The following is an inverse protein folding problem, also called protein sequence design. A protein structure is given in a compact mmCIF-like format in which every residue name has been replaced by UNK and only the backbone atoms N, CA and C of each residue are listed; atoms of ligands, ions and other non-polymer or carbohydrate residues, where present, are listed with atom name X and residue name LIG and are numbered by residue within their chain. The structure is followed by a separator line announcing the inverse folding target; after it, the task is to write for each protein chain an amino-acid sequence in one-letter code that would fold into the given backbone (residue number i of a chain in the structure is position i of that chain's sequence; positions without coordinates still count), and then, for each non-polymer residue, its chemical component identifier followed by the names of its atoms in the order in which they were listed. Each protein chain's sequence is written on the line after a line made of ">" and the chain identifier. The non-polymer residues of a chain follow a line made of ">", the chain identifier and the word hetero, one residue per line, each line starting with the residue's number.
data_IF_563553949637
#
_entry.id   IF_563553949637
#
_cell.length_a   1.000
_cell.length_b   1.000
_cell.length_c   1.000
_cell.angle_alpha   90.00
_cell.angle_beta   90.00
_cell.angle_gamma   90.00
#
_symmetry.space_group_name_H-M   'P 1'
#
loop_
_entity.id
_entity.type
_entity.pdbx_description
1 polymer ?
#
# COMPACT_ATOMS: atom_id res chain seq x y z
N UNK A 1 12.75 -0.39 -67.24
CA UNK A 1 11.81 -1.97 -67.71
C UNK A 1 10.99 -1.90 -66.29
N UNK A 2 9.59 -1.42 -66.58
CA UNK A 2 8.25 -1.17 -67.09
C UNK A 2 7.55 -2.53 -66.61
N UNK A 3 6.57 -1.62 -65.59
CA UNK A 3 4.61 -1.77 -65.88
C UNK A 3 4.29 -2.85 -65.54
N UNK A 4 3.47 -3.32 -64.15
CA UNK A 4 1.98 -3.22 -64.57
C UNK A 4 1.12 -2.91 -63.37
N UNK A 5 0.57 -1.78 -62.64
CA UNK A 5 -0.95 -1.87 -62.84
C UNK A 5 -2.03 -2.59 -62.23
N UNK A 6 -2.72 -1.98 -61.32
CA UNK A 6 -3.90 -2.15 -61.28
C UNK A 6 -4.57 -1.15 -59.71
N UNK A 7 -4.94 -0.34 -60.32
CA UNK A 7 -6.39 0.78 -59.42
C UNK A 7 -7.25 -0.01 -59.60
N UNK A 8 -8.39 0.40 -58.15
CA UNK A 8 -9.80 0.68 -58.70
C UNK A 8 -10.46 1.37 -57.19
N UNK A 9 -10.70 2.68 -57.57
CA UNK A 9 -11.43 3.61 -56.94
C UNK A 9 -12.89 2.79 -56.47
N UNK A 10 -13.92 3.50 -55.67
CA UNK A 10 -13.64 5.10 -55.25
C UNK A 10 -15.01 5.10 -54.03
N UNK A 11 -15.34 6.39 -53.63
CA UNK A 11 -15.80 6.75 -52.09
C UNK A 11 -17.34 6.66 -52.81
N UNK A 12 -18.24 8.01 -51.53
CA UNK A 12 -19.23 7.21 -50.78
C UNK A 12 -20.66 7.37 -51.22
N UNK A 13 -21.60 7.13 -50.78
CA UNK A 13 -22.89 8.25 -50.01
C UNK A 13 -23.70 7.84 -49.12
N UNK A 14 -24.57 8.69 -48.29
CA UNK A 14 -25.47 9.32 -48.07
C UNK A 14 -27.10 7.99 -47.04
N UNK A 15 -26.96 8.40 -46.00
CA UNK A 15 -28.60 8.46 -45.33
C UNK A 15 -30.08 8.70 -46.13
N UNK A 16 -30.76 8.13 -45.67
CA UNK A 16 -31.77 9.14 -43.99
C UNK A 16 -32.88 8.37 -43.51
N UNK A 17 -32.79 8.69 -42.28
CA UNK A 17 -34.51 8.82 -41.54
C UNK A 17 -35.07 7.84 -41.47
N UNK A 18 -35.69 6.98 -40.55
CA UNK A 18 -36.80 7.79 -39.67
C UNK A 18 -37.56 6.12 -39.00
N UNK A 19 -37.86 6.71 -37.59
CA UNK A 19 -38.61 6.02 -36.75
C UNK A 19 -39.03 4.69 -35.68
N UNK A 20 -39.20 5.40 -34.43
CA UNK A 20 -39.90 4.77 -33.44
C UNK A 20 -39.81 3.01 -33.24
N UNK A 21 -39.85 2.86 -31.87
CA UNK A 21 -40.77 3.05 -30.79
C UNK A 21 -40.22 2.19 -29.71
N UNK A 22 -40.07 3.17 -28.50
CA UNK A 22 -40.17 2.54 -27.03
C UNK A 22 -41.12 1.90 -26.40
N UNK A 23 -41.12 1.20 -25.46
CA UNK A 23 -41.97 2.19 -24.05
C UNK A 23 -40.91 1.79 -23.43
N UNK A 24 -40.62 2.91 -22.09
CA UNK A 24 -40.70 3.69 -20.96
C UNK A 24 -41.60 3.83 -20.07
N UNK A 25 -42.48 2.99 -19.05
CA UNK A 25 -43.18 3.21 -18.21
C UNK A 25 -42.71 4.12 -16.70
N UNK A 26 -43.45 5.53 -16.79
CA UNK A 26 -43.27 6.25 -16.10
C UNK A 26 -45.03 6.54 -15.28
N UNK A 27 -45.01 6.44 -14.08
CA UNK A 27 -45.93 7.07 -13.56
C UNK A 27 -45.75 7.62 -12.28
N UNK A 28 -45.98 8.85 -12.49
CA UNK A 28 -46.03 9.76 -11.36
C UNK A 28 -47.31 10.27 -10.65
N UNK A 29 -47.26 10.56 -9.25
CA UNK A 29 -47.79 11.44 -8.23
C UNK A 29 -49.55 11.39 -7.84
N UNK A 30 -50.01 11.41 -6.83
CA UNK A 30 -49.85 11.97 -5.48
C UNK A 30 -51.44 12.10 -4.86
N UNK A 31 -51.36 12.57 -3.57
CA UNK A 31 -51.37 12.15 -2.52
C UNK A 31 -52.93 11.76 -1.47
N UNK A 32 -53.01 11.33 -0.64
CA UNK A 32 -54.15 11.46 0.74
C UNK A 32 -53.56 10.83 1.74
N UNK A 33 -54.11 11.38 2.81
CA UNK A 33 -53.61 10.74 4.21
C UNK A 33 -55.10 10.10 4.56
N UNK A 34 -54.55 9.43 5.65
CA UNK A 34 -55.05 8.69 6.42
C UNK A 34 -54.39 8.39 7.63
N UNK A 35 -54.69 9.02 8.73
CA UNK A 35 -54.41 8.67 10.29
C UNK A 35 -55.02 7.15 10.88
N UNK A 36 -53.96 6.35 10.75
CA UNK A 36 -54.36 5.45 11.90
C UNK A 36 -53.44 4.73 12.75
N UNK A 37 -54.02 4.89 14.38
CA UNK A 37 -53.18 4.55 15.33
C UNK A 37 -53.68 2.85 15.22
N UNK A 38 -52.39 2.29 15.66
CA UNK A 38 -52.82 0.89 16.18
C UNK A 38 -51.23 0.62 17.48
N UNK A 39 -52.06 0.42 19.02
CA UNK A 39 -51.62 0.21 20.03
C UNK A 39 -50.88 -1.45 20.11
N UNK A 40 -49.64 -1.05 20.92
CA UNK A 40 -49.01 -2.09 21.58
C UNK A 40 -48.56 -3.73 21.43
N UNK A 41 -47.75 -3.77 21.70
CA UNK A 41 -47.59 -5.16 22.68
C UNK A 41 -46.41 -5.07 23.16
N UNK A 42 -45.40 -4.63 24.09
CA UNK A 42 -44.54 -5.00 25.01
C UNK A 42 -44.62 -6.49 25.31
N UNK A 43 -43.62 -7.37 25.10
CA UNK A 43 -43.14 -7.99 25.96
C UNK A 43 -41.90 -8.34 26.52
N UNK A 44 -42.33 -8.25 27.98
CA UNK A 44 -40.71 -8.36 28.84
C UNK A 44 -41.17 -9.88 29.21
N UNK A 45 -39.74 -10.69 28.89
CA UNK A 45 -39.77 -11.85 29.40
C UNK A 45 -38.89 -11.80 30.79
N UNK A 46 -39.25 -11.83 32.11
CA UNK A 46 -38.61 -12.29 33.34
C UNK A 46 -38.35 -13.66 33.23
N UNK A 47 -36.83 -14.12 33.16
CA UNK A 47 -36.56 -15.19 33.93
C UNK A 47 -35.94 -15.28 34.98
N UNK A 48 -36.35 -16.43 35.94
CA UNK A 48 -36.21 -16.65 37.50
C UNK A 48 -35.04 -17.00 38.36
N UNK A 49 -34.22 -17.31 39.48
CA UNK A 49 -33.61 -17.56 40.23
C UNK A 49 -33.07 -18.58 40.44
N UNK A 50 -31.83 -18.95 40.51
CA UNK A 50 -31.00 -20.08 42.09
C UNK A 50 -31.31 -21.51 42.00
N UNK A 51 -30.55 -22.29 42.25
CA UNK A 51 -29.62 -22.37 43.12
C UNK A 51 -28.68 -23.16 42.54
N UNK A 52 -27.11 -22.37 43.52
CA UNK A 52 -26.07 -23.10 44.07
C UNK A 52 -24.98 -24.21 43.19
N UNK A 53 -24.07 -23.94 43.73
CA UNK A 53 -22.53 -24.62 44.14
C UNK A 53 -22.06 -25.42 43.36
N UNK A 54 -21.18 -24.92 42.47
CA UNK A 54 -19.54 -25.42 42.18
C UNK A 54 -18.25 -24.52 41.55
N UNK A 55 -17.74 -24.79 43.61
CA UNK A 55 -16.41 -23.69 43.24
C UNK A 55 -15.59 -24.30 42.13
N UNK A 56 -15.42 -24.11 41.55
CA UNK A 56 -13.66 -24.59 40.74
C UNK A 56 -12.79 -23.48 40.91
N UNK A 57 -11.60 -23.63 41.55
CA UNK A 57 -10.40 -23.33 41.35
C UNK A 57 -10.45 -22.53 40.06
N UNK A 58 -10.48 -21.05 40.11
CA UNK A 58 -9.71 -20.28 38.47
C UNK A 58 -8.37 -20.43 38.88
N UNK A 59 -7.68 -21.46 37.93
CA UNK A 59 -5.99 -21.00 38.13
C UNK A 59 -5.58 -19.58 37.53
N UNK A 60 -5.48 -18.96 37.83
CA UNK A 60 -4.87 -17.36 37.68
C UNK A 60 -3.71 -17.34 37.15
N UNK A 61 -3.19 -17.46 35.54
CA UNK A 61 -2.70 -16.93 35.11
C UNK A 61 -2.74 -16.73 33.50
N UNK A 62 -2.51 -15.69 32.43
CA UNK A 62 -2.47 -15.39 31.13
C UNK A 62 -3.88 -14.75 31.22
N UNK A 63 -3.78 -13.29 31.43
CA UNK A 63 -4.46 -12.27 30.69
C UNK A 63 -4.05 -11.68 29.60
N UNK A 64 -4.99 -12.90 28.38
CA UNK A 64 -4.97 -11.96 26.94
C UNK A 64 -5.88 -11.37 26.63
N UNK A 65 -4.88 -9.57 26.21
CA UNK A 65 -6.22 -8.80 25.75
C UNK A 65 -7.03 -8.83 24.60
N UNK A 66 -8.34 -8.64 24.92
CA UNK A 66 -9.03 -8.50 24.21
C UNK A 66 -9.12 -8.44 22.62
N UNK A 67 -9.41 -8.60 21.35
CA UNK A 67 -9.35 -8.41 20.06
C UNK A 67 -9.67 -7.08 20.29
N UNK A 68 -10.99 -6.40 20.22
CA UNK A 68 -11.42 -5.19 20.04
C UNK A 68 -10.61 -4.08 20.63
N UNK A 69 -9.70 -4.38 22.07
CA UNK A 69 -8.51 -3.85 22.65
C UNK A 69 -7.66 -3.29 21.58
N UNK A 70 -6.67 -5.05 21.06
CA UNK A 70 -6.35 -4.44 20.23
C UNK A 70 -6.25 -3.55 18.80
N UNK A 71 -7.19 -3.55 18.12
CA UNK A 71 -8.13 -2.44 17.39
C UNK A 71 -8.30 -1.73 17.83
N UNK A 72 -8.40 -0.98 19.05
CA UNK A 72 -8.67 0.27 19.48
C UNK A 72 -7.08 0.82 19.56
N UNK A 73 -6.23 -0.02 20.02
CA UNK A 73 -5.34 0.83 20.01
C UNK A 73 -4.05 1.24 19.25
N UNK A 74 -4.71 0.01 17.77
CA UNK A 74 -3.68 0.50 17.00
C UNK A 74 -4.56 1.50 15.96
N UNK A 75 -5.99 1.87 16.18
CA UNK A 75 -6.31 3.02 15.75
C UNK A 75 -6.32 4.45 15.98
N UNK A 76 -5.67 4.31 17.54
CA UNK A 76 -5.27 5.83 18.31
C UNK A 76 -4.49 6.00 17.71
N UNK A 77 -3.42 4.77 17.40
CA UNK A 77 -1.91 5.38 16.63
C UNK A 77 -2.26 6.04 15.09
N UNK A 78 -3.49 5.33 14.83
CA UNK A 78 -3.59 6.35 13.17
C UNK A 78 -4.45 7.51 13.32
N UNK A 79 -4.58 8.39 14.58
CA UNK A 79 -4.87 9.29 15.26
C UNK A 79 -7.00 9.09 14.88
N UNK A 80 -7.15 7.82 14.99
CA UNK A 80 -8.26 7.77 15.24
C UNK A 80 -9.05 7.40 16.85
N UNK A 81 -9.11 8.65 17.29
CA UNK A 81 -9.99 8.44 18.62
C UNK A 81 -11.28 7.42 18.84
N UNK A 82 -11.09 6.11 19.33
CA UNK A 82 -12.21 5.51 19.69
C UNK A 82 -12.69 5.39 20.60
N UNK A 83 -13.94 6.00 21.16
CA UNK A 83 -14.47 6.61 22.28
C UNK A 83 -15.19 4.87 22.26
N UNK A 84 -15.87 4.26 23.83
CA UNK A 84 -16.46 3.39 24.41
C UNK A 84 -17.72 3.03 23.71
N UNK A 85 -18.38 3.95 23.07
CA UNK A 85 -18.95 4.02 21.90
C UNK A 85 -18.83 3.35 20.55
N UNK A 86 -17.91 2.71 20.05
CA UNK A 86 -17.42 2.00 19.13
C UNK A 86 -17.43 0.52 19.29
N UNK A 87 -18.86 0.30 19.06
CA UNK A 87 -19.16 -0.66 18.93
C UNK A 87 -18.91 -1.76 17.93
N UNK A 88 -18.13 -3.15 18.01
CA UNK A 88 -18.22 -4.23 16.83
C UNK A 88 -19.76 -4.22 16.09
N UNK A 89 -19.59 -4.55 14.77
CA UNK A 89 -20.91 -4.85 13.94
C UNK A 89 -21.26 -3.56 13.79
N UNK A 90 -20.88 -2.36 14.26
CA UNK A 90 -21.24 -0.82 13.29
C UNK A 90 -20.70 -0.16 12.90
N UNK A 91 -21.23 1.02 11.94
CA UNK A 91 -20.50 1.80 11.15
C UNK A 91 -20.70 2.91 12.50
N UNK A 92 -19.69 3.55 12.34
CA UNK A 92 -19.22 4.87 13.33
C UNK A 92 -19.03 6.09 12.15
N UNK A 93 -19.22 7.25 12.02
CA UNK A 93 -18.50 8.50 11.40
C UNK A 93 -18.10 9.53 12.23
N UNK A 94 -16.72 9.38 12.04
CA UNK A 94 -15.29 10.45 12.62
C UNK A 94 -15.05 11.03 12.39
N UNK A 95 -13.97 11.93 12.97
CA UNK A 95 -13.54 13.17 11.99
C UNK A 95 -12.30 12.42 11.52
N UNK A 96 -11.60 12.87 10.44
CA UNK A 96 -10.91 11.79 9.66
C UNK A 96 -9.33 12.91 10.47
N UNK A 97 -8.26 11.80 10.86
CA UNK A 97 -7.31 12.73 11.20
C UNK A 97 -6.20 13.22 10.03
N UNK A 98 -6.56 12.75 9.02
CA UNK A 98 -5.65 13.06 7.43
C UNK A 98 -6.67 14.06 7.39
N UNK A 99 -7.33 14.68 7.00
CA UNK A 99 -8.11 16.19 6.23
C UNK A 99 -8.82 16.71 7.46
N UNK A 100 -9.66 16.34 8.83
CA UNK A 100 -9.51 17.10 10.30
C UNK A 100 -11.15 17.48 9.46
N UNK A 101 -11.93 16.99 8.70
CA UNK A 101 -13.17 17.30 7.91
C UNK A 101 -13.20 18.35 7.30
N UNK A 102 -11.97 18.78 6.42
CA UNK A 102 -11.66 19.71 5.54
C UNK A 102 -12.39 21.33 6.29
N UNK A 103 -12.63 22.16 5.39
CA UNK A 103 -13.06 23.29 5.47
C UNK A 103 -14.33 23.33 6.66
N UNK A 104 -15.45 22.58 6.04
CA UNK A 104 -16.37 22.13 6.78
C UNK A 104 -16.19 21.46 8.00
N UNK A 105 -15.59 20.93 8.65
CA UNK A 105 -15.42 19.92 9.41
C UNK A 105 -15.96 19.02 9.82
N UNK A 106 -16.28 18.13 8.64
CA UNK A 106 -17.25 16.92 8.65
C UNK A 106 -16.75 16.05 9.33
N UNK A 107 -17.92 14.91 9.56
CA UNK A 107 -17.15 13.66 10.10
C UNK A 107 -17.35 12.61 8.93
N UNK A 108 -16.14 12.95 8.12
CA UNK A 108 -16.31 11.96 6.58
C UNK A 108 -15.51 10.55 6.76
N UNK A 109 -14.90 10.54 8.08
CA UNK A 109 -14.58 9.02 8.77
C UNK A 109 -15.50 7.92 8.51
N UNK A 110 -15.79 6.94 7.72
CA UNK A 110 -16.40 5.98 8.14
C UNK A 110 -15.39 5.08 8.80
N UNK A 111 -16.28 4.30 9.96
CA UNK A 111 -15.17 3.88 10.32
C UNK A 111 -16.31 2.51 10.77
N UNK A 112 -15.50 0.73 11.32
CA UNK A 112 -16.32 -0.18 11.36
C UNK A 112 -15.07 -1.11 12.05
N UNK A 113 -15.51 -1.81 12.94
CA UNK A 113 -14.83 -3.16 13.50
C UNK A 113 -15.83 -3.99 13.03
N UNK A 114 -15.69 -5.07 12.76
CA UNK A 114 -16.45 -6.53 12.04
C UNK A 114 -16.56 -7.05 13.20
N UNK A 115 -17.82 -7.74 13.27
CA UNK A 115 -19.18 -8.40 14.53
C UNK A 115 -17.58 -9.51 14.94
N UNK A 116 -16.42 -10.20 14.45
CA UNK A 116 -15.76 -11.28 15.10
C UNK A 116 -14.42 -10.42 15.55
N UNK A 117 -14.40 -9.03 16.01
CA UNK A 117 -13.52 -8.50 16.03
C UNK A 117 -12.16 -9.31 15.41
N UNK A 118 -12.23 -9.54 13.88
CA UNK A 118 -11.11 -10.32 13.60
C UNK A 118 -10.00 -9.00 12.89
N UNK A 119 -10.89 -7.87 12.31
CA UNK A 119 -10.19 -7.05 12.10
C UNK A 119 -10.93 -5.21 11.96
N UNK A 120 -10.63 -4.23 12.26
CA UNK A 120 -11.20 -2.71 11.72
C UNK A 120 -10.65 -2.26 10.36
N UNK A 121 -12.17 -1.58 9.73
CA UNK A 121 -11.49 -0.93 8.63
C UNK A 121 -12.28 0.79 8.62
N UNK A 122 -11.53 1.45 7.53
CA UNK A 122 -12.11 2.92 7.73
C UNK A 122 -12.15 3.14 6.43
N UNK A 123 -13.14 4.32 5.84
CA UNK A 123 -12.91 5.25 4.86
C UNK A 123 -12.98 6.68 4.97
N UNK A 124 -12.41 7.64 4.83
CA UNK A 124 -12.82 9.16 4.44
C UNK A 124 -13.93 9.30 2.88
N UNK A 125 -14.78 10.04 3.00
CA UNK A 125 -15.45 9.71 2.03
C UNK A 125 -15.68 11.56 1.35
N UNK A 126 -14.48 12.26 1.84
CA UNK A 126 -14.49 13.43 1.62
C UNK A 126 -13.52 13.03 -0.39
N UNK A 127 -13.93 13.63 -0.79
CA UNK A 127 -13.57 13.11 -2.35
C UNK A 127 -11.57 13.66 -2.79
N UNK A 128 -11.72 14.29 -2.06
CA UNK A 128 -10.06 14.91 -1.86
C UNK A 128 -8.91 14.45 -0.80
N UNK A 129 -9.73 13.91 -0.33
CA UNK A 129 -8.84 13.04 0.98
C UNK A 129 -8.85 11.52 1.08
N UNK A 130 -10.07 10.76 0.51
CA UNK A 130 -9.87 9.26 -0.07
C UNK A 130 -9.36 8.22 1.46
N UNK A 131 -8.57 8.33 2.36
CA UNK A 131 -7.77 7.84 2.96
C UNK A 131 -8.47 6.58 3.34
N UNK A 132 -8.18 5.41 2.97
CA UNK A 132 -9.16 4.26 3.88
C UNK A 132 -8.02 3.34 3.97
N UNK A 133 -8.03 2.25 5.02
CA UNK A 133 -7.43 1.07 5.38
C UNK A 133 -8.44 0.27 6.13
N UNK A 134 -7.53 -0.94 6.48
CA UNK A 134 -8.04 -2.03 7.15
C UNK A 134 -6.43 -2.62 8.38
N UNK A 135 -6.99 -2.81 9.40
CA UNK A 135 -6.11 -3.39 10.11
C UNK A 135 -6.90 -4.55 10.89
N UNK A 136 -5.82 -5.69 11.02
CA UNK A 136 -6.15 -6.95 11.53
C UNK A 136 -5.85 -7.05 13.39
N UNK A 137 -6.93 -7.58 14.17
CA UNK A 137 -6.92 -7.52 15.27
C UNK A 137 -6.16 -8.94 15.61
N UNK A 138 -5.51 -10.35 14.78
CA UNK A 138 -4.54 -10.78 15.14
C UNK A 138 -3.39 -10.24 13.73
N UNK A 139 -2.30 -10.55 14.14
CA UNK A 139 -1.05 -10.30 13.99
C UNK A 139 -0.95 -11.55 13.81
N UNK A 140 -0.32 -11.83 12.44
CA UNK A 140 -0.01 -13.71 11.60
C UNK A 140 0.98 -14.05 12.19
N UNK A 141 0.65 -14.70 12.97
CA UNK A 141 1.55 -15.91 14.08
C UNK A 141 2.79 -14.71 14.59
N UNK A 142 2.89 -14.21 15.62
CA UNK A 142 3.85 -14.09 16.65
C UNK A 142 3.42 -14.14 17.79
N UNK A 143 3.72 -14.97 19.14
CA UNK A 143 4.27 -15.32 20.67
C UNK A 143 4.44 -13.92 20.71
N UNK A 144 3.56 -13.31 21.36
CA UNK A 144 3.86 -12.30 22.38
C UNK A 144 4.90 -11.11 22.21
N UNK A 145 5.05 -10.31 21.06
CA UNK A 145 5.54 -9.21 20.56
C UNK A 145 4.59 -8.42 20.42
N UNK A 146 5.00 -7.33 21.48
CA UNK A 146 3.80 -6.31 21.30
C UNK A 146 3.96 -5.12 19.87
N UNK A 147 3.04 -4.42 20.11
CA UNK A 147 3.23 -3.57 18.49
C UNK A 147 4.68 -2.85 18.60
N UNK A 148 5.10 -3.50 16.87
CA UNK A 148 6.15 -2.51 16.69
C UNK A 148 6.38 -1.09 16.63
N UNK A 149 6.89 0.03 17.51
CA UNK A 149 7.29 1.12 17.44
C UNK A 149 8.57 1.39 17.40
N UNK A 150 8.94 2.54 16.85
CA UNK A 150 9.87 3.33 16.58
C UNK A 150 10.69 2.89 17.85
N UNK A 151 9.85 3.71 19.30
CA UNK A 151 10.87 3.28 20.42
C UNK A 151 11.55 1.95 20.71
N UNK A 152 10.01 0.79 20.04
CA UNK A 152 10.33 -0.19 20.41
C UNK A 152 11.62 -1.21 19.52
N UNK A 153 11.98 -0.06 18.69
CA UNK A 153 13.32 -0.58 18.09
C UNK A 153 14.48 0.07 18.26
N UNK A 154 14.06 1.11 18.99
CA UNK A 154 15.64 2.00 19.48
C UNK A 154 15.63 2.61 17.87
N UNK A 155 14.66 3.48 17.55
CA UNK A 155 14.92 4.10 16.37
C UNK A 155 15.02 5.99 16.88
N UNK A 156 15.97 6.39 16.37
CA UNK A 156 15.94 7.91 16.30
C UNK A 156 15.81 8.60 14.75
N UNK A 157 15.93 10.06 14.93
CA UNK A 157 16.36 10.66 13.89
C UNK A 157 17.89 10.70 13.18
N UNK A 158 17.98 10.92 11.79
CA UNK A 158 19.18 10.35 11.11
C UNK A 158 20.46 12.07 11.89
N UNK A 159 21.67 11.14 12.52
CA UNK A 159 22.59 12.21 12.46
C UNK A 159 23.09 12.69 11.72
N UNK A 160 24.38 13.57 11.56
CA UNK A 160 24.78 14.67 10.74
C UNK A 160 25.80 13.32 9.49
N UNK A 161 25.86 12.34 10.06
CA UNK A 161 26.86 11.86 9.19
C UNK A 161 26.28 11.13 8.51
N UNK A 162 24.93 10.76 8.58
CA UNK A 162 24.15 9.49 7.52
C UNK A 162 23.25 10.79 6.79
N UNK A 163 22.89 12.26 7.60
CA UNK A 163 22.53 13.01 6.69
C UNK A 163 23.49 13.45 5.24
N UNK A 164 24.82 13.39 5.60
CA UNK A 164 26.08 13.75 4.69
C UNK A 164 26.15 12.13 4.04
N UNK A 165 25.75 10.90 4.20
CA UNK A 165 25.76 9.85 3.51
C UNK A 165 24.48 9.95 2.41
N UNK A 166 23.73 10.11 2.32
CA UNK A 166 22.55 10.95 2.21
C UNK A 166 22.52 11.90 0.65
N UNK A 167 23.14 12.90 1.25
CA UNK A 167 23.08 13.98 0.57
C UNK A 167 24.20 13.83 -0.66
N UNK A 168 25.34 12.93 -0.34
CA UNK A 168 25.86 12.38 -1.65
C UNK A 168 25.78 11.41 -2.42
N UNK A 169 24.29 11.07 -2.42
CA UNK A 169 23.16 10.81 -3.05
C UNK A 169 22.26 11.32 -3.64
N UNK A 170 22.64 12.44 -3.46
CA UNK A 170 21.19 13.43 -3.94
C UNK A 170 20.35 13.33 -3.31
N UNK A 171 19.95 12.96 -2.01
CA UNK A 171 18.48 12.95 -1.50
C UNK A 171 18.90 13.51 -0.71
N UNK A 172 17.87 14.22 -0.42
CA UNK A 172 16.91 16.11 0.87
C UNK A 172 16.81 14.92 2.00
N UNK A 173 17.09 15.47 3.10
CA UNK A 173 16.46 15.54 4.30
C UNK A 173 14.53 15.68 4.55
N UNK A 174 14.31 16.04 3.41
CA UNK A 174 12.90 16.27 3.26
C UNK A 174 12.39 15.06 2.64
N UNK A 175 12.74 14.40 1.86
CA UNK A 175 12.68 12.98 1.41
C UNK A 175 13.01 12.04 2.31
N UNK A 176 13.98 12.06 3.03
CA UNK A 176 14.07 11.28 4.09
C UNK A 176 13.20 11.41 5.26
N UNK A 177 12.86 12.35 5.33
CA UNK A 177 12.04 12.82 6.40
C UNK A 177 10.38 12.00 6.34
N UNK A 178 10.05 12.59 4.74
CA UNK A 178 8.49 12.18 4.57
C UNK A 178 8.52 10.66 4.28
N UNK A 179 9.36 10.33 4.13
CA UNK A 179 9.84 8.07 3.88
C UNK A 179 9.91 7.68 5.38
N UNK A 180 9.93 8.32 6.55
CA UNK A 180 10.98 7.94 7.52
C UNK A 180 11.87 7.61 7.85
N UNK A 181 12.82 7.74 7.09
CA UNK A 181 14.54 7.19 7.02
C UNK A 181 14.56 7.58 8.79
N UNK A 182 15.23 6.37 9.43
CA UNK A 182 15.73 7.08 10.77
C UNK A 182 17.22 6.00 10.58
N UNK A 183 17.86 6.31 12.08
CA UNK A 183 18.72 5.60 12.89
C UNK A 183 18.34 4.85 13.66
N UNK A 184 19.67 3.68 13.88
CA UNK A 184 19.37 3.25 15.39
C UNK A 184 20.30 3.88 16.21
N UNK A 185 19.85 4.04 17.54
CA UNK A 185 20.34 5.31 18.89
C UNK A 185 21.90 4.59 19.12
N UNK A 186 21.21 3.10 19.30
CA UNK A 186 22.69 2.50 19.88
C UNK A 186 22.77 1.28 18.86
N UNK A 187 23.80 1.15 18.20
CA UNK A 187 24.45 0.28 17.84
C UNK A 187 25.59 -0.65 18.75
N UNK A 188 25.38 -1.63 19.16
CA UNK A 188 26.53 -2.18 19.77
C UNK A 188 27.90 -2.33 19.18
N UNK A 189 28.12 -1.62 17.63
CA UNK A 189 29.48 -1.93 17.02
C UNK A 189 29.80 -0.25 17.02
N UNK A 190 29.03 1.01 17.52
CA UNK A 190 29.61 1.99 16.72
C UNK A 190 29.52 2.28 15.45
N UNK A 191 28.68 1.84 15.16
CA UNK A 191 28.62 1.72 13.67
C UNK A 191 27.64 2.57 13.61
N UNK A 192 27.39 3.56 12.26
CA UNK A 192 25.75 4.12 11.89
C UNK A 192 25.13 2.70 10.99
N UNK A 193 23.74 2.72 11.53
CA UNK A 193 22.57 2.08 10.90
C UNK A 193 21.32 2.48 10.81
N UNK A 194 21.54 2.48 9.30
CA UNK A 194 20.05 3.58 8.46
C UNK A 194 19.04 2.33 8.68
N UNK A 195 18.11 2.90 8.91
CA UNK A 195 16.94 2.07 8.98
C UNK A 195 15.59 2.17 8.42
N UNK A 196 14.98 1.80 7.38
CA UNK A 196 13.72 1.89 6.41
C UNK A 196 12.67 1.83 7.09
N UNK A 197 11.79 2.37 7.46
CA UNK A 197 10.19 2.13 8.20
C UNK A 197 9.85 1.54 7.52
N UNK A 198 9.13 0.61 6.96
CA UNK A 198 7.61 -0.11 6.33
C UNK A 198 6.84 0.45 7.41
N UNK A 199 5.98 1.02 6.47
CA UNK A 199 4.72 1.58 7.00
C UNK A 199 3.51 1.29 6.40
N UNK A 200 2.52 0.82 6.77
CA UNK A 200 1.15 0.55 6.45
C UNK A 200 0.04 1.49 7.38
N UNK A 201 -0.50 2.24 6.82
CA UNK A 201 -1.61 3.34 7.05
C UNK A 201 -0.86 3.69 8.08
N UNK A 202 0.48 4.28 7.96
CA UNK A 202 0.86 4.93 9.42
C UNK A 202 1.69 4.37 9.98
N UNK A 203 1.08 3.22 10.03
CA UNK A 203 1.50 1.94 11.59
C UNK A 203 2.70 1.59 11.21
N UNK A 204 4.16 1.46 11.92
CA UNK A 204 4.75 0.37 11.75
C UNK A 204 4.68 -1.02 11.82
N UNK A 205 4.85 -1.71 10.15
CA UNK A 205 4.74 -3.75 10.08
C UNK A 205 6.08 -3.89 10.06
N UNK A 206 7.18 -3.10 9.47
CA UNK A 206 8.63 -3.62 9.17
C UNK A 206 9.46 -2.76 9.28
N UNK A 207 10.72 -3.38 10.02
CA UNK A 207 11.80 -2.27 9.82
C UNK A 207 13.07 -3.12 8.78
N UNK A 208 13.68 -2.51 7.94
CA UNK A 208 14.77 -3.07 7.73
C UNK A 208 16.28 -1.83 7.38
N UNK A 209 17.24 -3.02 8.26
CA UNK A 209 18.21 -1.71 8.81
C UNK A 209 19.41 -2.29 7.36
N UNK A 210 20.19 -0.76 6.97
CA UNK A 210 21.58 -1.35 6.44
C UNK A 210 22.55 -0.63 7.52
N UNK A 211 23.95 -1.23 7.02
CA UNK A 211 24.95 -0.39 7.17
C UNK A 211 25.61 0.70 6.18
N UNK A 212 26.35 1.72 5.95
CA UNK A 212 27.25 2.29 5.14
C UNK A 212 27.82 1.14 4.04
N UNK A 213 28.61 0.60 4.62
CA UNK A 213 29.49 -1.09 3.89
C UNK A 213 27.49 -1.88 3.29
N UNK A 214 27.12 -1.42 2.91
CA UNK A 214 26.04 -2.66 2.19
C UNK A 214 25.79 -4.15 2.76
N UNK A 215 25.84 -3.98 4.37
CA UNK A 215 25.26 -5.25 5.45
C UNK A 215 23.82 -4.90 5.22
N UNK A 216 22.46 -5.87 4.93
CA UNK A 216 21.09 -5.76 5.51
C UNK A 216 21.04 -7.01 6.45
N UNK A 217 19.85 -6.45 7.17
CA UNK A 217 19.28 -7.46 8.01
C UNK A 217 17.85 -7.03 7.74
N UNK A 218 16.64 -7.34 8.38
CA UNK A 218 15.28 -7.09 8.59
C UNK A 218 14.63 -7.81 10.16
N UNK A 219 13.45 -6.84 10.54
CA UNK A 219 12.91 -7.28 11.93
C UNK A 219 12.06 -9.00 11.60
N UNK A 220 12.52 -9.86 12.09
CA UNK A 220 11.91 -10.87 11.47
C UNK A 220 10.32 -11.28 12.41
N UNK A 221 9.67 -12.20 11.92
CA UNK A 221 8.80 -12.21 12.26
C UNK A 221 7.60 -11.17 11.68
N UNK A 222 7.80 -10.48 10.81
CA UNK A 222 6.50 -9.22 10.23
C UNK A 222 6.37 -9.57 9.05
N UNK A 223 5.06 -9.11 8.61
CA UNK A 223 4.63 -9.85 7.14
C UNK A 223 5.14 -8.50 6.52
N UNK A 224 5.86 -9.59 5.11
CA UNK A 224 6.49 -8.57 4.10
C UNK A 224 5.88 -7.90 3.18
N UNK A 225 5.86 -6.34 2.99
CA UNK A 225 5.50 -5.38 2.54
C UNK A 225 5.88 -4.66 2.09
N UNK A 226 5.90 -3.85 0.40
CA UNK A 226 6.79 -2.97 -0.15
C UNK A 226 6.92 -1.51 0.73
N UNK A 227 8.01 -1.35 0.35
CA UNK A 227 8.52 -0.03 1.27
C UNK A 227 7.68 1.65 0.49
N UNK A 228 7.16 1.98 1.38
CA UNK A 228 6.09 3.26 0.83
C UNK A 228 4.72 2.70 0.09
N UNK A 229 4.03 1.49 0.43
CA UNK A 229 3.22 1.05 0.16
C UNK A 229 1.49 2.26 0.34
N UNK A 230 1.82 3.02 1.30
CA UNK A 230 0.48 4.06 1.65
C UNK A 230 0.74 5.08 0.61
N UNK A 231 1.58 5.20 0.27
CA UNK A 231 1.74 6.39 -1.26
C UNK A 231 1.46 6.17 -2.39
N UNK A 232 0.61 4.78 -2.43
CA UNK A 232 0.06 4.25 -3.96
C UNK A 232 -1.50 3.95 -3.61
N UNK A 233 -1.83 4.44 -2.31
CA UNK A 233 -3.82 4.11 -2.03
C UNK A 233 -4.90 4.44 -2.87
N UNK A 234 -3.82 5.68 -3.99
CA UNK A 234 -5.19 6.16 -4.80
C UNK A 234 -4.83 6.06 -6.09
N UNK A 235 -3.22 5.56 -6.55
CA UNK A 235 -2.61 5.79 -7.70
C UNK A 235 -3.34 4.86 -8.66
N UNK A 236 -3.31 5.62 -10.10
CA UNK A 236 -3.69 4.51 -10.92
C UNK A 236 -1.75 3.84 -11.70
N UNK A 237 -1.09 4.62 -11.82
CA UNK A 237 0.41 4.51 -11.96
C UNK A 237 1.49 4.07 -10.73
N UNK A 238 2.06 2.82 -10.91
CA UNK A 238 2.87 2.89 -9.40
C UNK A 238 4.31 2.61 -10.09
N UNK A 239 5.31 3.14 -9.49
CA UNK A 239 6.73 2.62 -10.05
C UNK A 239 7.36 1.62 -9.27
N UNK A 240 7.96 0.46 -9.61
CA UNK A 240 8.68 -0.36 -8.87
C UNK A 240 9.74 -0.34 -9.12
N UNK A 241 10.50 -0.26 -7.67
CA UNK A 241 12.27 -0.23 -7.67
C UNK A 241 12.42 -1.38 -6.95
N UNK A 242 14.13 -2.08 -7.17
CA UNK A 242 14.66 -2.32 -6.18
C UNK A 242 15.09 -2.02 -5.26
N UNK A 243 15.30 -1.56 -4.57
CA UNK A 243 16.17 -0.95 -3.62
C UNK A 243 15.45 0.49 -2.84
N UNK A 244 15.14 0.54 -1.70
CA UNK A 244 14.79 1.53 -1.26
C UNK A 244 15.22 3.06 -1.28
N UNK A 245 16.86 3.44 -1.36
CA UNK A 245 17.26 4.60 -1.69
C UNK A 245 16.88 4.73 -3.25
N UNK A 246 16.49 3.70 -4.29
CA UNK A 246 16.12 4.06 -5.46
C UNK A 246 14.83 4.47 -5.32
N UNK A 247 13.73 4.06 -4.36
CA UNK A 247 12.44 4.95 -4.32
C UNK A 247 12.52 6.12 -3.46
N UNK A 248 13.27 6.52 -3.13
CA UNK A 248 14.13 7.81 -2.50
C UNK A 248 14.50 8.97 -3.61
N UNK A 249 15.45 8.13 -4.45
CA UNK A 249 16.04 8.85 -6.04
C UNK A 249 14.75 9.13 -6.53
N UNK A 250 13.75 8.42 -7.04
CA UNK A 250 12.32 8.54 -7.68
C UNK A 250 11.89 9.57 -7.31
N UNK A 251 11.74 9.35 -6.01
CA UNK A 251 10.87 11.37 -4.99
C UNK A 251 11.78 12.51 -5.59
N UNK A 252 12.68 12.14 -5.39
CA UNK A 252 13.62 13.38 -5.54
C UNK A 252 13.43 13.95 -7.34
N UNK A 253 13.25 12.78 -7.88
CA UNK A 253 12.80 13.28 -9.51
C UNK A 253 10.97 13.32 -9.58
N UNK A 254 10.47 13.84 -8.30
CA UNK A 254 8.81 13.98 -8.46
C UNK A 254 7.85 13.02 -8.43
N UNK A 255 8.39 11.47 -8.21
CA UNK A 255 7.36 10.53 -8.08
C UNK A 255 7.57 9.94 -6.84
N UNK A 256 6.44 10.65 -6.21
CA UNK A 256 6.06 9.79 -4.76
C UNK A 256 4.93 8.35 -5.06
N UNK A 257 4.48 7.96 -5.98
CA UNK A 257 3.93 6.74 -6.66
C UNK A 257 4.80 5.82 -6.26
N UNK A 258 5.49 6.02 -5.98
CA UNK A 258 6.64 4.38 -6.27
C UNK A 258 7.40 3.86 -4.97
N UNK A 259 6.87 2.71 -4.99
CA UNK A 259 7.45 2.14 -3.77
C UNK A 259 8.98 0.76 -4.31
N UNK A 260 9.32 0.04 -3.35
CA UNK A 260 10.17 -0.75 -2.96
C UNK A 260 10.19 -2.10 -2.45
N UNK A 261 10.89 -2.99 -3.36
CA UNK A 261 10.47 -4.91 -3.09
C UNK A 261 11.22 -4.68 -1.91
N UNK A 262 10.92 -5.68 -0.89
CA UNK A 262 11.41 -6.05 0.65
C UNK A 262 12.70 -6.57 0.75
N UNK A 263 12.77 -7.62 -0.53
CA UNK A 263 13.77 -8.56 -1.07
C UNK A 263 14.23 -8.15 -2.44
N UNK A 264 15.25 -8.32 -3.05
CA UNK A 264 15.90 -8.38 -4.39
C UNK A 264 15.14 -9.80 -5.09
N UNK A 265 15.41 -10.22 -6.57
CA UNK A 265 15.11 -10.70 -6.81
C UNK A 265 15.79 -12.50 -6.04
N UNK A 266 14.92 -13.35 -6.14
CA UNK A 266 15.81 -14.67 -6.13
C UNK A 266 16.35 -15.42 -6.93
N UNK A 267 17.50 -16.12 -7.45
CA UNK A 267 18.29 -16.37 -8.26
C UNK A 267 18.18 -17.01 -8.99
N UNK A 268 16.62 -17.27 -9.19
CA UNK A 268 16.10 -18.17 -10.35
C UNK A 268 14.73 -17.69 -11.06
N UNK A 269 14.36 -17.33 -11.62
CA UNK A 269 12.85 -16.51 -12.37
C UNK A 269 12.40 -18.28 -12.40
N UNK A 270 10.84 -18.18 -12.14
CA UNK A 270 10.10 -19.05 -11.85
C UNK A 270 9.50 -19.36 -13.01
N UNK A 271 9.81 -21.26 -13.62
CA UNK A 271 9.01 -21.48 -14.90
C UNK A 271 7.09 -21.14 -14.94
N UNK A 272 6.76 -21.46 -13.72
CA UNK A 272 5.54 -21.33 -13.56
C UNK A 272 5.39 -20.58 -11.84
N UNK A 273 3.92 -19.98 -11.91
CA UNK A 273 3.14 -19.36 -10.59
C UNK A 273 3.18 -20.21 -9.84
N UNK A 274 4.29 -20.56 -8.84
CA UNK A 274 3.40 -21.19 -7.76
C UNK A 274 1.82 -20.44 -7.13
N UNK A 275 1.76 -21.44 -6.58
CA UNK A 275 -0.03 -21.13 -5.85
C UNK A 275 -0.04 -20.03 -4.98
N UNK A 276 -0.36 -19.29 -4.44
CA UNK A 276 -0.37 -17.81 -3.58
C UNK A 276 0.11 -17.82 -1.94
N UNK A 277 -0.16 -19.22 -1.38
CA UNK A 277 -0.05 -20.00 -0.39
C UNK A 277 1.64 -20.32 -0.45
N UNK A 278 2.04 -20.63 -1.79
CA UNK A 278 3.77 -21.47 -1.85
C UNK A 278 4.37 -20.30 -2.09
N UNK A 279 3.78 -19.39 -2.78
CA UNK A 279 4.61 -17.88 -3.39
C UNK A 279 5.48 -16.96 -1.85
N UNK A 280 6.04 -17.79 -1.23
CA UNK A 280 6.53 -16.98 0.17
C UNK A 280 7.78 -16.17 -0.24
N UNK A 281 8.59 -16.21 -1.36
CA UNK A 281 9.83 -15.30 -1.93
C UNK A 281 9.08 -13.43 -2.42
N UNK A 282 7.60 -13.80 -3.06
CA UNK A 282 6.81 -12.75 -3.73
C UNK A 282 5.98 -12.53 -2.25
N UNK A 283 5.42 -13.33 -1.36
CA UNK A 283 4.23 -12.97 -0.29
C UNK A 283 4.26 -11.50 -0.42
N UNK A 284 4.72 -10.50 -0.65
CA UNK A 284 4.40 -8.97 -0.51
C UNK A 284 3.70 -8.83 -1.61
N UNK A 285 4.03 -9.20 -2.81
CA UNK A 285 2.62 -8.81 -3.83
C UNK A 285 1.47 -9.19 -3.52
N UNK A 286 1.08 -9.97 -2.89
CA UNK A 286 0.15 -11.02 -2.11
C UNK A 286 -0.58 -10.00 -0.78
N UNK A 287 -0.01 -9.51 0.25
CA UNK A 287 -0.12 -8.85 1.05
C UNK A 287 -0.30 -7.60 0.33
N UNK A 288 0.02 -6.90 -0.55
CA UNK A 288 -0.34 -5.74 -1.54
C UNK A 288 -1.16 -6.03 -2.39
N UNK A 289 -2.29 -6.94 -2.11
CA UNK A 289 -2.94 -7.05 -3.67
C UNK A 289 -3.89 -5.85 -3.91
N UNK A 290 -4.84 -5.06 -3.09
CA UNK A 290 -5.87 -4.52 -2.73
C UNK A 290 -5.38 -3.33 -3.44
N UNK A 291 -4.11 -2.55 -3.24
CA UNK A 291 -3.28 -1.62 -3.65
C UNK A 291 -3.52 -1.82 -5.33
N UNK A 292 -2.25 -2.87 -5.38
CA UNK A 292 -2.26 -2.94 -7.31
C UNK A 292 -3.78 -3.47 -7.89
N UNK A 293 -4.97 -3.72 -7.58
CA UNK A 293 -6.01 -4.00 -8.35
C UNK A 293 -6.62 -2.82 -8.61
N UNK A 294 -6.39 -1.50 -8.39
CA UNK A 294 -6.53 -0.21 -8.59
C UNK A 294 -5.48 0.32 -9.61
N UNK A 295 -4.47 -0.20 -9.77
CA UNK A 295 -3.33 -0.18 -10.89
C UNK A 295 -3.71 -0.04 -11.96
N UNK A 296 -3.70 0.72 -12.83
CA UNK A 296 -3.94 0.19 -14.50
C UNK A 296 -2.36 0.38 -15.30
N UNK A 297 -1.20 0.65 -14.43
CA UNK A 297 0.17 1.22 -15.25
C UNK A 297 0.79 0.74 -14.24
N UNK A 298 1.92 -0.12 -14.22
CA UNK A 298 3.08 -0.41 -13.27
C UNK A 298 4.52 -0.41 -14.12
N UNK A 299 5.17 0.19 -13.61
CA UNK A 299 6.89 1.20 -14.42
C UNK A 299 7.29 -0.01 -13.00
N UNK A 300 8.32 -0.99 -14.00
CA UNK A 300 9.47 -1.60 -13.42
C UNK A 300 10.66 -0.50 -13.42
N UNK A 301 11.02 -0.59 -12.42
CA UNK A 301 12.25 0.24 -12.65
C UNK A 301 13.68 -0.20 -11.81
N UNK A 302 13.76 -1.95 -11.86
CA UNK A 302 14.63 -2.68 -11.56
C UNK A 302 16.23 -2.48 -11.72
N UNK A 303 16.75 -3.03 -10.76
CA UNK A 303 18.41 -3.24 -11.23
C UNK A 303 18.20 -3.52 -12.71
N UNK A 304 19.57 -2.62 -13.55
CA UNK A 304 20.12 -3.47 -14.44
C UNK A 304 21.29 -4.34 -14.74
N UNK A 305 21.27 -5.43 -13.90
CA UNK A 305 21.93 -6.72 -13.70
C UNK A 305 21.28 -7.94 -13.84
N UNK A 306 21.75 -9.43 -13.88
CA UNK A 306 20.72 -10.50 -14.12
C UNK A 306 19.65 -10.26 -13.13
N UNK A 307 20.14 -10.18 -12.04
CA UNK A 307 18.79 -10.48 -10.37
C UNK A 307 17.60 -9.21 -10.88
N UNK A 308 18.13 -8.23 -11.04
CA UNK A 308 17.14 -7.04 -11.34
C UNK A 308 16.12 -7.59 -12.73
N UNK A 309 16.69 -8.07 -13.52
CA UNK A 309 15.94 -8.47 -15.02
C UNK A 309 15.12 -9.97 -14.64
N UNK A 310 15.77 -10.47 -13.40
CA UNK A 310 14.54 -11.40 -13.04
C UNK A 310 13.76 -11.02 -12.25
N UNK A 311 14.11 -10.11 -11.31
CA UNK A 311 13.09 -9.71 -10.55
C UNK A 311 11.85 -8.57 -11.46
N UNK A 312 12.10 -8.28 -12.19
CA UNK A 312 11.20 -8.00 -13.14
C UNK A 312 10.56 -8.48 -13.82
N UNK A 313 10.71 -9.94 -14.76
CA UNK A 313 10.02 -10.63 -14.81
C UNK A 313 8.89 -11.74 -13.73
N UNK A 314 9.25 -11.54 -12.71
CA UNK A 314 9.20 -12.35 -11.70
C UNK A 314 7.36 -11.33 -11.22
N UNK A 315 7.97 -9.73 -11.60
CA UNK A 315 6.83 -8.74 -11.00
C UNK A 315 6.01 -8.78 -12.00
N UNK A 316 6.46 -8.51 -13.66
CA UNK A 316 5.48 -8.88 -14.45
C UNK A 316 4.44 -9.95 -14.44
N UNK A 317 4.72 -10.88 -14.55
CA UNK A 317 4.24 -12.22 -13.85
C UNK A 317 2.79 -12.44 -13.54
N UNK A 318 3.03 -12.00 -12.33
CA UNK A 318 2.16 -11.85 -10.97
C UNK A 318 1.52 -10.36 -10.70
N UNK A 319 2.01 -9.54 -11.62
CA UNK A 319 1.17 -8.39 -11.56
C UNK A 319 0.10 -8.25 -12.96
N UNK A 320 0.67 -9.19 -13.66
CA UNK A 320 -0.11 -8.97 -15.55
C UNK A 320 0.90 -8.09 -16.19
N UNK A 321 1.41 -8.50 -17.52
CA UNK A 321 2.42 -8.11 -17.82
C UNK A 321 1.88 -7.40 -18.62
N UNK A 322 0.66 -7.15 -19.13
CA UNK A 322 -0.21 -6.36 -20.29
C UNK A 322 -0.07 -4.98 -19.28
N UNK A 323 0.31 -4.45 -18.40
CA UNK A 323 0.02 -3.62 -17.52
C UNK A 323 1.46 -3.05 -16.86
N UNK A 324 2.85 -3.99 -17.41
CA UNK A 324 4.16 -3.86 -17.05
C UNK A 324 4.35 -3.12 -18.00
N UNK A 325 5.40 -1.57 -17.87
CA UNK A 325 6.31 -1.27 -18.65
C UNK A 325 7.73 -1.44 -18.35
N UNK A 326 8.96 -1.24 -18.81
CA UNK A 326 10.54 -1.51 -18.32
C UNK A 326 10.57 0.07 -18.21
N UNK A 327 11.53 0.71 -17.39
CA UNK A 327 12.54 1.75 -17.70
C UNK A 327 13.80 0.83 -18.29
N UNK A 328 14.03 1.55 -19.34
CA UNK A 328 15.66 1.47 -19.58
C UNK A 328 16.83 2.41 -19.30
N UNK A 329 17.38 1.99 -18.03
CA UNK A 329 18.60 2.57 -17.79
C UNK A 329 19.51 2.96 -18.88
N UNK A 330 20.34 4.59 -18.97
CA UNK A 330 20.87 5.35 -19.78
C UNK A 330 22.55 4.55 -19.98
N UNK A 331 22.76 4.89 -21.04
CA UNK A 331 24.80 4.44 -21.07
C UNK A 331 25.13 5.80 -20.26
N UNK A 332 25.87 4.78 -19.64
CA UNK A 332 27.13 5.24 -19.32
C UNK A 332 27.99 5.78 -19.47
N UNK A 333 28.82 4.85 -20.09
CA UNK A 333 29.80 4.67 -21.70
C UNK A 333 29.64 3.81 -22.38
N UNK A 334 30.16 3.57 -23.80
CA UNK A 334 30.27 2.86 -24.87
C UNK A 334 29.87 1.59 -24.41
N UNK A 335 29.98 1.13 -23.20
CA UNK A 335 29.97 -0.46 -22.76
C UNK A 335 29.01 -0.74 -21.61
N UNK A 336 28.64 0.17 -20.85
CA UNK A 336 27.96 0.15 -19.62
C UNK A 336 26.74 1.05 -19.42
N UNK A 337 25.89 0.66 -19.15
CA UNK A 337 24.54 1.73 -18.79
C UNK A 337 24.76 1.80 -17.08
N UNK A 338 23.97 3.26 -16.87
CA UNK A 338 23.59 3.17 -15.22
C UNK A 338 23.37 2.01 -14.75
N UNK A 339 23.19 1.52 -13.30
CA UNK A 339 22.47 0.41 -12.44
C UNK A 339 20.76 0.64 -12.41
N UNK A 340 21.21 1.70 -11.52
CA UNK A 340 19.60 2.03 -10.79
C UNK A 340 19.37 3.58 -10.94
N UNK A 341 18.02 3.61 -9.83
CA UNK A 341 17.87 4.88 -9.92
C UNK A 341 18.52 5.99 -9.86
N UNK A 342 19.63 5.65 -8.38
CA UNK A 342 19.95 6.24 -7.61
C UNK A 342 21.72 7.05 -8.76
N UNK A 343 22.23 6.48 -9.37
CA UNK A 343 22.90 6.02 -10.10
C UNK A 343 23.11 7.41 -11.15
N UNK A 344 21.68 7.03 -11.68
CA UNK A 344 21.23 8.23 -12.51
C UNK A 344 20.85 9.33 -11.90
N UNK A 345 19.88 9.37 -10.97
CA UNK A 345 19.91 10.68 -10.03
C UNK A 345 21.55 11.51 -9.78
N UNK A 346 22.52 10.58 -9.25
CA UNK A 346 23.58 11.04 -8.57
C UNK A 346 24.68 11.84 -10.01
N UNK A 347 24.36 11.03 -11.09
CA UNK A 347 25.16 11.33 -12.20
C UNK A 347 24.55 12.36 -13.27
N UNK A 348 23.41 12.92 -13.32
CA UNK A 348 22.30 13.15 -14.42
C UNK A 348 21.35 14.00 -13.65
N UNK A 349 21.18 14.24 -12.56
CA UNK A 349 20.12 14.71 -12.17
C UNK A 349 18.55 14.70 -12.33
N UNK A 350 17.83 15.04 -11.34
CA UNK A 350 16.45 14.92 -10.94
C UNK A 350 15.83 14.66 -12.26
N UNK A 351 15.74 15.96 -13.56
CA UNK A 351 14.80 16.07 -14.27
C UNK A 351 15.46 14.83 -15.84
N UNK A 352 16.69 14.24 -15.82
CA UNK A 352 16.75 13.30 -16.59
C UNK A 352 16.49 11.85 -15.74
N UNK A 353 16.52 11.70 -14.77
CA UNK A 353 16.13 10.58 -14.08
C UNK A 353 13.90 10.63 -14.35
N UNK A 354 13.61 11.84 -14.37
CA UNK A 354 12.07 12.04 -14.62
C UNK A 354 12.16 11.59 -16.07
N UNK A 355 12.57 12.11 -17.21
CA UNK A 355 12.58 12.29 -17.90
C UNK A 355 12.50 10.55 -18.80
N UNK A 356 13.55 9.93 -18.08
CA UNK A 356 13.54 8.20 -18.70
C UNK A 356 12.75 7.59 -18.03
N UNK A 357 11.69 7.77 -16.61
CA UNK A 357 10.83 7.03 -16.61
C UNK A 357 9.57 7.55 -16.58
N UNK A 358 9.44 8.30 -17.57
CA UNK A 358 8.10 8.92 -17.91
C UNK A 358 8.47 8.29 -19.82
N UNK A 359 9.54 7.98 -20.32
CA UNK A 359 9.87 7.23 -21.27
C UNK A 359 9.22 5.56 -21.14
N UNK A 360 9.32 4.98 -19.69
CA UNK A 360 9.17 3.55 -19.25
C UNK A 360 8.55 2.91 -21.04
N UNK A 361 8.83 1.85 -21.58
CA UNK A 361 8.17 1.17 -22.34
C UNK A 361 7.66 0.12 -22.20
N UNK A 362 6.65 0.06 -23.22
CA UNK A 362 5.65 -1.85 -22.99
C UNK A 362 7.15 -2.73 -22.09
N UNK A 363 6.07 -3.84 -21.61
CA UNK A 363 7.12 -4.59 -20.65
C UNK A 363 6.90 -6.20 -21.86
N UNK A 364 8.29 -6.11 -22.69
CA UNK A 364 8.26 -7.63 -23.72
C UNK A 364 9.08 -8.47 -22.63
N UNK A 365 8.62 -9.59 -22.90
CA UNK A 365 9.41 -10.98 -22.35
C UNK A 365 10.61 -11.00 -23.38
N UNK A 366 11.62 -11.04 -23.52
CA UNK A 366 12.55 -11.80 -24.17
C UNK A 366 12.10 -13.40 -24.29
N UNK A 367 11.86 -13.37 -25.42
CA UNK A 367 11.51 -14.92 -26.07
C UNK A 367 12.73 -15.83 -25.77
#
# INVERSE_FOLDING_TARGET
>A
MSVIQNLWLCCPRTQPLLFKILPRIYVSLSPRGSTIWCHSMSHATKVSSFPDGVEQVVDNNALGVPKVEILKQKMELLGINLDNSCLPGQYHNLFCPKCKGGKLKERSLSFHIIPDCEFAMWRCFRAKCGWAGRVFAKDSNLHGYGQMTEESLGLEPLGPKLIAYFKERQISEKTLSRNAVRQMSESKFMQEIIAFTYKQNGLLVGCKFRTMEKRFWQVKGTEKMLYGIDEINHASEVIIVEGEIDKLSLEEAGFQNCVSVPGGAPGKVSKDLPPIEKDTAYQYLWNCKEYFDKVVRIILATDNDPPGRALADELAKRLGQERCWQVHWPKKDDTNCFKDANEVLKYMGADTLKRIVENAEPYTIAH
#
